data_IF_481145865283
#
_entry.id   IF_481145865283
#
_cell.length_a   1.000
_cell.length_b   1.000
_cell.length_c   1.000
_cell.angle_alpha   90.00
_cell.angle_beta   90.00
_cell.angle_gamma   90.00
#
_symmetry.space_group_name_H-M   'P 1'
#
loop_
_entity.id
_entity.type
_entity.pdbx_description
1 polymer ?
#
# COMPACT_ATOMS: atom_id res chain seq x y z
N UNK A 1 23.41 33.07 -10.96
CA UNK A 1 22.17 32.74 -11.88
C UNK A 1 21.19 31.47 -11.07
N UNK A 2 19.98 31.72 -10.42
CA UNK A 2 19.71 30.65 -9.38
C UNK A 2 18.21 30.76 -10.31
N UNK A 3 18.77 29.25 -11.40
CA UNK A 3 17.70 28.53 -12.45
C UNK A 3 16.26 28.22 -10.86
N UNK A 4 15.56 28.87 -11.64
CA UNK A 4 13.87 28.71 -11.11
C UNK A 4 13.40 27.28 -11.53
N UNK A 5 12.69 26.33 -10.46
CA UNK A 5 12.55 25.32 -10.78
C UNK A 5 11.10 25.38 -11.38
N UNK A 6 11.31 24.91 -12.34
CA UNK A 6 9.48 25.51 -13.20
C UNK A 6 8.57 24.60 -12.55
N UNK A 7 7.43 24.77 -12.37
CA UNK A 7 6.33 23.84 -11.33
C UNK A 7 6.03 22.50 -12.29
N UNK A 8 6.67 21.40 -11.31
CA UNK A 8 6.32 20.21 -11.70
C UNK A 8 5.21 19.81 -10.93
N UNK A 9 3.98 18.75 -11.85
CA UNK A 9 2.73 18.29 -11.56
C UNK A 9 3.06 17.13 -10.99
N UNK A 10 2.60 16.68 -9.93
CA UNK A 10 3.06 15.24 -9.41
C UNK A 10 1.99 14.65 -9.14
N UNK A 11 1.61 13.96 -9.23
CA UNK A 11 -0.38 13.50 -9.15
C UNK A 11 0.23 12.23 -8.55
N UNK A 12 -0.69 12.00 -6.89
CA UNK A 12 -0.61 10.42 -6.30
C UNK A 12 -1.50 10.02 -6.03
N UNK A 13 -1.89 8.35 -6.85
CA UNK A 13 -2.94 7.82 -6.48
C UNK A 13 -2.90 6.89 -4.61
N UNK A 14 -4.43 7.19 -4.69
CA UNK A 14 -5.23 6.65 -3.58
C UNK A 14 -4.29 5.65 -2.31
N UNK A 15 -3.72 6.00 -1.55
CA UNK A 15 -3.46 4.81 -0.27
C UNK A 15 -4.07 5.59 1.15
N UNK A 16 -5.12 4.49 1.72
CA UNK A 16 -6.21 4.71 2.82
C UNK A 16 -5.24 5.70 3.76
N UNK A 17 -4.01 5.41 3.92
CA UNK A 17 -3.34 6.24 5.26
C UNK A 17 -2.07 7.44 4.70
N UNK A 18 -1.93 6.79 3.57
CA UNK A 18 -0.25 7.74 3.02
C UNK A 18 -0.47 9.00 2.07
N UNK A 19 -1.46 8.96 2.06
CA UNK A 19 -1.90 10.43 1.08
C UNK A 19 -1.54 12.06 1.63
N UNK A 20 -1.26 11.74 2.98
CA UNK A 20 -0.94 13.29 3.82
C UNK A 20 0.40 13.43 3.24
N UNK A 21 1.40 12.67 3.59
CA UNK A 21 3.06 12.58 3.37
C UNK A 21 2.88 13.57 2.13
N UNK A 22 2.76 12.56 1.38
CA UNK A 22 2.64 12.56 -0.40
C UNK A 22 2.69 14.63 -0.85
N UNK A 23 1.36 14.61 -0.39
CA UNK A 23 1.08 16.45 -0.05
C UNK A 23 1.54 17.09 0.42
N UNK A 24 1.87 16.73 1.67
CA UNK A 24 3.46 17.37 2.00
C UNK A 24 4.22 17.38 1.49
N UNK A 25 4.83 16.83 1.25
CA UNK A 25 6.23 16.89 0.17
C UNK A 25 5.90 17.78 -1.07
N UNK A 26 4.83 17.32 -1.57
CA UNK A 26 4.49 18.03 -3.27
C UNK A 26 4.31 19.57 -2.39
N UNK A 27 3.71 19.69 -1.08
CA UNK A 27 3.53 21.75 -0.75
C UNK A 27 4.81 21.94 -0.92
N UNK A 28 6.09 20.85 -0.21
CA UNK A 28 7.32 21.82 0.12
C UNK A 28 8.39 21.90 -0.92
N UNK A 29 8.25 21.20 -2.12
CA UNK A 29 8.38 20.73 -3.16
C UNK A 29 7.81 21.56 -4.61
N UNK A 30 6.86 22.34 -3.88
CA UNK A 30 6.01 23.53 -5.08
C UNK A 30 5.69 22.64 -6.42
N UNK A 31 5.03 21.29 -6.04
CA UNK A 31 4.24 20.48 -6.49
C UNK A 31 2.87 20.70 -6.66
N UNK A 32 2.18 21.24 -7.60
CA UNK A 32 0.08 20.81 -7.51
C UNK A 32 0.44 19.36 -7.65
N UNK A 33 -0.25 18.74 -6.15
CA UNK A 33 -0.85 17.05 -5.83
C UNK A 33 -2.75 17.33 -6.34
N UNK A 34 -2.95 16.56 -7.40
CA UNK A 34 -4.06 15.61 -7.69
C UNK A 34 -4.41 14.15 -7.03
N UNK A 35 -5.47 14.70 -6.16
CA UNK A 35 -5.58 13.05 -5.74
C UNK A 35 -7.08 12.47 -6.19
N UNK A 36 -6.80 11.28 -6.80
CA UNK A 36 -8.35 10.59 -7.79
C UNK A 36 -8.87 9.40 -6.09
N UNK A 37 -9.72 10.10 -5.70
CA UNK A 37 -10.46 8.57 -5.14
C UNK A 37 -11.07 8.27 -5.34
N UNK A 38 -12.03 7.31 -4.35
CA UNK A 38 -13.60 6.70 -4.59
C UNK A 38 -14.43 6.95 -3.14
N UNK A 39 -15.66 6.66 -3.55
CA UNK A 39 -16.82 7.04 -2.55
C UNK A 39 -16.50 6.70 -1.08
N UNK A 40 -15.79 5.25 -1.18
CA UNK A 40 -15.18 4.56 0.15
C UNK A 40 -14.34 5.12 0.86
N UNK A 41 -13.57 6.47 0.44
CA UNK A 41 -12.52 7.19 0.99
C UNK A 41 -13.33 7.84 2.43
N UNK A 42 -13.41 7.80 3.80
CA UNK A 42 -13.60 8.72 3.96
C UNK A 42 -13.57 10.13 4.59
N UNK A 43 -14.68 10.86 4.85
CA UNK A 43 -14.72 11.96 4.71
C UNK A 43 -13.73 12.89 5.30
N UNK A 44 -13.59 12.85 6.72
CA UNK A 44 -12.40 13.14 7.67
C UNK A 44 -11.05 13.19 6.60
N UNK A 45 -10.63 11.92 6.08
CA UNK A 45 -9.52 12.05 4.50
C UNK A 45 -9.84 12.97 3.77
N UNK A 46 -10.75 12.74 3.04
CA UNK A 46 -11.01 13.95 2.03
C UNK A 46 -10.68 15.25 2.71
N UNK A 47 -11.52 15.93 3.68
CA UNK A 47 -11.22 17.29 4.01
C UNK A 47 -9.68 17.32 4.90
N UNK A 48 -8.91 16.49 5.39
CA UNK A 48 -7.48 16.90 5.49
C UNK A 48 -7.01 16.74 4.27
N UNK A 49 -7.06 15.61 3.22
CA UNK A 49 -6.33 16.33 1.93
C UNK A 49 -6.65 17.69 1.25
N UNK A 50 -7.76 18.31 1.53
CA UNK A 50 -8.01 19.68 0.85
C UNK A 50 -7.97 20.67 2.08
N UNK A 51 -7.05 20.54 3.11
CA UNK A 51 -6.30 21.66 4.10
C UNK A 51 -5.43 21.40 3.89
N UNK A 52 -4.35 20.27 3.00
CA UNK A 52 -3.19 20.91 2.34
C UNK A 52 -2.98 21.36 0.99
N UNK A 53 -4.15 21.76 1.13
CA UNK A 53 -3.96 22.34 -0.24
C UNK A 53 -3.72 21.52 -1.82
N UNK A 54 -4.24 20.03 -1.68
CA UNK A 54 -4.38 19.60 -2.71
C UNK A 54 -5.50 19.05 -3.58
N UNK A 55 -5.78 19.28 -4.56
CA UNK A 55 -7.41 19.13 -5.24
C UNK A 55 -7.47 17.56 -5.04
N UNK A 56 -8.80 17.00 -5.06
CA UNK A 56 -9.29 15.99 -4.34
C UNK A 56 -10.50 15.94 -5.69
N UNK A 57 -10.20 14.48 -6.18
CA UNK A 57 -11.27 14.30 -7.44
C UNK A 57 -11.51 13.07 -7.29
N UNK A 58 -13.20 13.05 -6.55
CA UNK A 58 -13.93 11.82 -6.35
C UNK A 58 -14.88 10.69 -7.55
N UNK A 59 -14.48 9.85 -7.48
CA UNK A 59 -15.19 9.10 -8.85
C UNK A 59 -15.45 7.62 -8.05
N UNK A 60 -16.66 7.01 -9.23
CA UNK A 60 -17.27 5.91 -9.12
C UNK A 60 -16.13 4.81 -8.42
N UNK A 61 -15.96 4.07 -7.26
CA UNK A 61 -15.00 2.82 -6.71
C UNK A 61 -14.18 1.89 -7.82
N UNK A 62 -15.10 1.38 -8.74
CA UNK A 62 -14.39 0.35 -9.90
C UNK A 62 -13.57 1.29 -10.92
N UNK A 63 -13.31 2.81 -11.20
CA UNK A 63 -12.95 3.53 -12.25
C UNK A 63 -12.13 4.23 -11.74
N UNK A 64 -11.46 4.39 -10.46
CA UNK A 64 -10.65 5.50 -9.59
C UNK A 64 -9.10 5.26 -9.99
N UNK A 65 -8.93 3.66 -10.59
CA UNK A 65 -7.69 3.97 -10.68
C UNK A 65 -7.25 4.26 -12.72
N UNK A 66 -8.05 3.97 -13.23
CA UNK A 66 -8.14 4.03 -15.00
C UNK A 66 -8.36 5.67 -14.83
N UNK A 67 -9.38 5.90 -14.39
CA UNK A 67 -9.88 7.72 -14.52
C UNK A 67 -8.61 8.33 -14.22
N UNK A 68 -7.79 8.20 -13.19
CA UNK A 68 -6.56 8.62 -12.48
C UNK A 68 -5.57 8.93 -13.80
N UNK A 69 -4.91 7.70 -13.96
CA UNK A 69 -4.04 7.67 -15.15
C UNK A 69 -4.26 7.98 -16.44
N UNK A 70 -5.64 8.36 -16.91
CA UNK A 70 -5.95 9.06 -18.18
C UNK A 70 -6.55 10.44 -17.69
N UNK A 71 -6.35 10.70 -16.73
CA UNK A 71 -6.36 12.53 -15.77
C UNK A 71 -5.35 12.79 -15.91
N UNK A 72 -4.18 12.24 -15.53
CA UNK A 72 -2.95 12.31 -15.59
C UNK A 72 -1.90 12.73 -16.73
N UNK A 73 -2.57 11.83 -17.62
CA UNK A 73 -1.95 12.27 -19.12
C UNK A 73 -2.47 13.22 -19.94
N UNK A 74 -3.63 13.34 -19.95
CA UNK A 74 -4.68 14.13 -20.10
C UNK A 74 -4.30 15.99 -20.03
N UNK A 75 -3.98 15.82 -18.79
CA UNK A 75 -3.14 17.35 -18.21
C UNK A 75 -2.15 17.32 -17.78
N UNK A 76 -1.31 16.25 -18.29
CA UNK A 76 0.37 16.19 -17.89
C UNK A 76 0.49 16.12 -16.82
N UNK A 77 0.08 15.55 -15.71
CA UNK A 77 0.85 15.45 -14.33
C UNK A 77 1.68 13.73 -14.41
N UNK A 78 2.51 14.29 -13.42
CA UNK A 78 3.25 12.80 -13.32
C UNK A 78 2.31 11.55 -12.49
N UNK A 79 1.76 10.20 -13.21
CA UNK A 79 1.24 9.73 -12.57
C UNK A 79 2.44 8.58 -11.43
N UNK A 80 2.39 8.47 -10.02
CA UNK A 80 3.14 7.58 -9.19
C UNK A 80 3.13 6.46 -9.09
N UNK A 81 1.90 6.07 -9.47
CA UNK A 81 1.25 4.72 -9.84
C UNK A 81 1.87 3.84 -8.84
N UNK A 82 1.65 3.94 -7.64
CA UNK A 82 1.85 3.15 -6.47
C UNK A 82 1.81 1.50 -6.85
N UNK A 83 1.24 0.84 -7.27
CA UNK A 83 0.95 -0.21 -7.42
C UNK A 83 1.79 -1.05 -8.23
N UNK A 84 2.27 -0.19 -9.66
CA UNK A 84 3.52 -0.94 -10.72
C UNK A 84 5.04 -0.35 -9.97
N UNK A 85 5.13 0.86 -9.26
CA UNK A 85 5.79 1.22 -9.61
C UNK A 85 7.24 0.68 -8.67
N UNK A 86 8.04 0.37 -8.96
CA UNK A 86 9.43 -0.53 -8.55
C UNK A 86 9.84 0.52 -7.37
N UNK A 87 9.99 1.63 -7.22
CA UNK A 87 10.54 2.31 -6.25
C UNK A 87 9.61 2.40 -4.94
N UNK A 88 8.24 1.81 -4.99
CA UNK A 88 7.74 1.77 -3.64
C UNK A 88 7.97 0.69 -3.06
N UNK A 89 8.56 -0.49 -3.25
CA UNK A 89 8.97 -1.78 -2.60
C UNK A 89 10.76 -1.28 -2.27
N UNK A 90 11.39 -0.37 -3.31
CA UNK A 90 12.77 -0.01 -3.00
C UNK A 90 12.56 1.04 -1.72
N UNK A 91 11.84 2.07 -1.90
CA UNK A 91 11.52 2.98 -0.67
C UNK A 91 12.23 2.18 0.98
N UNK A 92 10.77 1.39 1.18
CA UNK A 92 10.84 0.36 2.50
C UNK A 92 12.09 -0.72 2.42
N UNK A 93 13.01 -1.27 1.03
CA UNK A 93 14.06 -1.78 1.54
C UNK A 93 15.29 -0.79 2.14
N UNK A 94 15.51 0.24 1.50
CA UNK A 94 16.15 1.22 1.67
C UNK A 94 16.09 2.43 3.13
N UNK A 95 14.87 1.82 3.50
CA UNK A 95 14.33 2.73 5.36
C UNK A 95 13.84 1.56 6.50
N UNK A 96 12.97 1.44 6.09
CA UNK A 96 12.24 0.37 6.96
C UNK A 96 13.11 -0.83 7.12
N UNK A 97 13.24 -1.53 6.07
CA UNK A 97 14.40 -2.52 6.60
C UNK A 97 15.33 -2.55 7.61
N UNK A 98 16.45 -1.29 7.03
CA UNK A 98 17.67 -0.98 7.98
C UNK A 98 17.01 -1.04 9.23
N UNK A 99 15.90 0.19 9.63
CA UNK A 99 14.89 0.50 11.24
C UNK A 99 15.05 -0.51 11.61
N UNK A 100 13.99 -1.34 11.23
CA UNK A 100 13.65 -2.48 11.68
C UNK A 100 15.16 -3.53 12.43
N UNK A 101 15.86 -3.54 11.40
CA UNK A 101 16.92 -4.68 11.61
C UNK A 101 18.12 -3.90 12.92
N UNK A 102 18.44 -2.71 12.15
CA UNK A 102 18.87 -1.54 13.70
C UNK A 102 18.62 -1.80 15.04
N UNK A 103 16.90 -1.00 14.76
CA UNK A 103 16.34 -1.13 16.39
C UNK A 103 16.02 -2.19 17.03
N UNK A 104 15.79 -3.63 16.59
CA UNK A 104 16.00 -5.04 16.96
C UNK A 104 17.10 -5.57 17.28
N UNK A 105 18.54 -4.69 17.30
CA UNK A 105 19.35 -5.07 16.76
C UNK A 105 20.09 -6.85 16.43
N UNK A 106 19.23 -6.97 15.35
CA UNK A 106 19.31 -8.16 14.87
C UNK A 106 18.39 -9.15 15.41
N UNK A 107 17.89 -9.43 16.23
CA UNK A 107 17.20 -10.01 17.11
C UNK A 107 15.33 -10.52 16.44
N UNK A 108 15.28 -10.00 15.68
CA UNK A 108 13.44 -9.95 14.68
C UNK A 108 13.81 -11.15 14.48
N UNK A 109 12.50 -11.90 14.28
CA UNK A 109 12.37 -13.86 14.34
C UNK A 109 11.05 -13.52 13.30
N UNK A 110 10.18 -12.33 13.35
CA UNK A 110 9.28 -12.15 12.72
C UNK A 110 8.77 -11.09 12.25
N UNK A 111 8.43 -11.19 11.02
CA UNK A 111 8.01 -9.57 10.07
C UNK A 111 6.74 -10.18 9.83
N UNK A 112 5.83 -9.50 10.68
CA UNK A 112 4.18 -9.67 9.97
C UNK A 112 3.52 -8.02 10.04
N UNK A 113 2.93 -8.06 8.67
CA UNK A 113 2.79 -6.99 8.07
C UNK A 113 1.43 -7.12 7.23
N UNK A 114 0.44 -6.31 7.28
CA UNK A 114 -1.18 -6.15 6.36
C UNK A 114 -0.63 -5.48 4.82
N UNK A 115 -1.14 -6.12 3.92
CA UNK A 115 -0.96 -5.02 1.97
C UNK A 115 -1.71 -5.04 1.56
N UNK A 116 -1.83 -3.31 1.01
CA UNK A 116 -2.70 -3.00 -0.21
C UNK A 116 -1.63 -2.73 -1.27
N UNK A 117 -0.45 -2.05 -1.51
CA UNK A 117 0.20 -2.10 -2.47
C UNK A 117 1.25 -3.37 -2.53
N UNK A 118 1.61 -3.91 -1.08
CA UNK A 118 2.43 -4.35 -0.94
C UNK A 118 3.58 -4.26 -0.81
N UNK A 119 4.25 -3.12 -1.11
CA UNK A 119 5.84 -2.26 -1.58
C UNK A 119 6.04 -2.53 0.17
N UNK A 120 5.66 -2.18 1.08
CA UNK A 120 6.28 -2.29 2.77
C UNK A 120 6.64 -3.83 2.80
N UNK A 121 5.53 -4.84 3.07
CA UNK A 121 6.01 -6.06 2.96
C UNK A 121 7.38 -6.68 2.15
N UNK A 122 7.36 -6.54 0.64
CA UNK A 122 8.14 -6.90 0.36
C UNK A 122 9.41 -6.34 0.48
N UNK A 123 9.19 -4.97 0.24
CA UNK A 123 10.62 -4.22 0.31
C UNK A 123 11.37 -4.59 1.87
N UNK A 124 10.57 -4.54 3.06
CA UNK A 124 11.18 -4.51 4.23
C UNK A 124 11.81 -6.26 4.35
N UNK A 125 10.72 -6.93 3.64
CA UNK A 125 10.92 -8.57 4.29
C UNK A 125 12.48 -8.90 3.08
N UNK A 126 12.41 -8.38 2.44
CA UNK A 126 13.66 -8.74 1.40
C UNK A 126 15.04 -8.13 2.13
N UNK A 127 15.33 -6.88 2.80
CA UNK A 127 16.30 -6.47 3.27
C UNK A 127 16.29 -7.40 4.54
N UNK A 128 15.47 -7.78 5.33
CA UNK A 128 15.49 -8.66 6.39
C UNK A 128 15.94 -9.67 6.23
N UNK A 129 15.62 -10.76 5.31
CA UNK A 129 16.28 -11.78 4.59
C UNK A 129 17.37 -11.91 4.26
N UNK A 130 17.79 -10.94 3.19
CA UNK A 130 19.20 -10.73 3.51
C UNK A 130 19.89 -10.54 4.01
N UNK A 131 19.66 -10.01 5.34
CA UNK A 131 20.26 -9.75 7.15
C UNK A 131 20.20 -11.26 7.70
N UNK A 132 19.07 -12.06 7.50
CA UNK A 132 18.76 -13.27 8.43
C UNK A 132 18.00 -13.53 7.17
N UNK A 133 18.10 -15.15 6.32
CA UNK A 133 17.31 -15.75 5.82
C UNK A 133 16.36 -16.27 6.49
N UNK A 134 16.71 -16.75 8.06
CA UNK A 134 15.77 -17.57 8.78
C UNK A 134 14.83 -16.94 9.60
N UNK A 135 14.54 -15.27 9.17
CA UNK A 135 13.58 -14.70 9.49
C UNK A 135 12.06 -14.98 8.79
N UNK A 136 10.76 -15.00 9.70
CA UNK A 136 9.58 -15.07 8.81
C UNK A 136 8.96 -14.20 9.01
N UNK A 137 9.05 -13.87 7.63
CA UNK A 137 8.10 -12.72 6.57
C UNK A 137 6.35 -12.91 6.35
N UNK A 138 5.46 -12.70 7.42
CA UNK A 138 4.11 -13.21 6.85
C UNK A 138 3.24 -12.50 6.70
N UNK A 139 2.72 -12.45 6.12
CA UNK A 139 1.49 -11.48 5.21
C UNK A 139 0.04 -11.55 5.96
N UNK A 140 -0.53 -10.94 6.57
CA UNK A 140 -1.76 -10.80 7.36
C UNK A 140 -2.69 -10.07 5.89
N UNK A 141 -3.43 -11.22 5.40
CA UNK A 141 -4.52 -10.82 4.51
C UNK A 141 -5.40 -10.31 4.91
N UNK A 142 -7.08 -9.69 4.78
CA UNK A 142 -7.89 -9.54 5.02
C UNK A 142 -9.00 -10.30 4.73
N UNK A 143 -10.34 -11.43 5.27
CA UNK A 143 -11.07 -12.00 4.59
C UNK A 143 -11.27 -11.47 3.28
N UNK A 144 -11.66 -10.16 3.36
CA UNK A 144 -12.17 -9.64 1.59
C UNK A 144 -11.26 -9.17 0.72
N UNK A 145 -10.21 -9.85 0.76
CA UNK A 145 -8.79 -10.22 -0.29
C UNK A 145 -8.83 -11.79 -0.49
N UNK A 146 -8.14 -11.76 -1.72
CA UNK A 146 -7.83 -12.75 -2.75
C UNK A 146 -6.75 -13.30 -2.62
N UNK A 147 -5.72 -12.37 -1.72
CA UNK A 147 -4.47 -12.84 -1.94
C UNK A 147 -4.18 -13.94 -1.25
N UNK A 148 -4.52 -14.58 -0.16
CA UNK A 148 -4.04 -16.06 0.51
C UNK A 148 -4.72 -16.58 -0.75
N UNK A 149 -5.63 -16.55 -1.40
CA UNK A 149 -6.09 -18.20 -2.37
C UNK A 149 -4.96 -18.01 -3.34
N UNK A 150 -4.65 -16.91 -3.51
CA UNK A 150 -3.85 -16.62 -4.89
C UNK A 150 -2.29 -17.18 -4.60
N UNK A 151 -1.73 -17.04 -3.52
CA UNK A 151 -0.61 -18.03 -2.67
C UNK A 151 -1.02 -19.14 -2.26
N UNK A 152 -1.65 -19.74 -2.37
CA UNK A 152 -1.84 -20.73 -2.07
C UNK A 152 -2.46 -22.17 -3.04
N UNK A 153 -2.87 -21.29 -3.94
CA UNK A 153 -2.79 -22.04 -5.64
C UNK A 153 -2.11 -22.04 -6.13
N UNK A 154 -1.38 -21.14 -6.02
CA UNK A 154 -0.13 -20.72 -7.28
C UNK A 154 1.27 -20.78 -6.86
N UNK A 155 1.65 -20.75 -5.81
CA UNK A 155 2.67 -20.58 -4.82
C UNK A 155 3.11 -21.78 -4.26
N UNK A 156 2.32 -21.86 -3.44
CA UNK A 156 2.25 -23.28 -2.92
C UNK A 156 1.56 -24.73 -3.75
N UNK A 157 0.85 -24.47 -4.11
CA UNK A 157 -0.01 -25.61 -5.13
C UNK A 157 -0.45 -26.43 -3.77
N UNK A 158 -1.23 -25.74 -2.80
CA UNK A 158 -1.97 -26.59 -1.30
C UNK A 158 -3.25 -25.53 -2.01
N UNK A 159 -4.48 -26.79 -2.28
CA UNK A 159 -5.31 -26.25 -1.84
C UNK A 159 -6.23 -26.74 -0.99
N UNK A 160 -6.04 -27.01 -0.03
CA UNK A 160 -6.47 -27.45 1.01
C UNK A 160 -7.54 -26.93 1.85
N UNK A 161 -7.41 -25.50 1.39
CA UNK A 161 -8.14 -24.65 2.27
C UNK A 161 -9.25 -23.52 1.07
N UNK A 162 -10.17 -23.72 1.05
CA UNK A 162 -11.28 -23.24 0.42
C UNK A 162 -11.93 -22.37 0.75
N UNK A 163 -11.37 -21.36 1.44
CA UNK A 163 -12.84 -20.02 1.72
C UNK A 163 -13.30 -19.32 0.46
N UNK A 164 -14.32 -19.90 0.79
CA UNK A 164 -15.64 -18.89 0.26
C UNK A 164 -15.92 -17.88 1.43
N UNK A 165 -15.37 -16.44 1.37
CA UNK A 165 -16.40 -15.39 2.01
C UNK A 165 -16.30 -14.31 1.09
N UNK A 166 -17.33 -13.69 0.92
CA UNK A 166 -17.61 -12.80 0.30
C UNK A 166 -17.91 -11.68 1.81
N UNK A 167 -16.76 -11.58 2.15
CA UNK A 167 -16.95 -11.31 3.86
C UNK A 167 -16.31 -10.09 3.65
N UNK A 168 -17.56 -9.28 3.96
CA UNK A 168 -17.37 -7.93 4.23
C UNK A 168 -16.45 -7.08 5.08
N UNK A 169 -15.40 -6.06 4.90
CA UNK A 169 -14.09 -5.87 5.93
C UNK A 169 -14.16 -4.30 6.46
N UNK A 170 -14.35 -4.01 7.71
CA UNK A 170 -14.13 -2.67 8.08
C UNK A 170 -12.32 -2.40 7.39
N UNK A 171 -11.64 -2.98 7.55
CA UNK A 171 -10.53 -2.68 7.15
C UNK A 171 -10.26 -2.01 6.06
N UNK A 172 -10.01 -0.93 6.22
CA UNK A 172 -9.35 0.22 5.08
C UNK A 172 -7.84 0.07 4.41
N UNK A 173 -7.47 0.23 3.53
CA UNK A 173 -6.32 0.48 3.42
C UNK A 173 -5.43 -1.05 3.15
N UNK A 174 -6.07 -2.65 3.41
CA UNK A 174 -5.63 -3.90 3.12
C UNK A 174 -6.16 -4.44 2.27
N UNK A 175 -6.12 -5.87 1.55
CA UNK A 175 -6.29 -6.30 0.78
C UNK A 175 -6.55 -5.96 -0.68
N UNK A 176 -6.42 -7.35 -1.63
CA UNK A 176 -6.67 -6.68 -3.12
C UNK A 176 -7.40 -8.21 -3.37
N UNK A 177 -7.93 -8.03 -4.62
CA UNK A 177 -8.85 -9.34 -5.56
C UNK A 177 -7.94 -9.93 -6.17
N UNK A 178 -6.37 -9.10 -6.61
CA UNK A 178 -5.37 -9.67 -7.42
C UNK A 178 -3.59 -9.03 -6.95
N UNK A 179 -2.63 -9.87 -7.07
CA UNK A 179 -1.74 -9.42 -6.99
C UNK A 179 -0.76 -7.98 -7.21
N UNK A 180 -0.04 -7.15 -7.09
CA UNK A 180 0.18 -6.25 -7.40
C UNK A 180 1.44 -5.95 -8.13
N UNK A 181 2.69 -5.15 -9.20
CA UNK A 181 3.41 -5.81 -9.27
C UNK A 181 4.50 -5.22 -7.82
N UNK A 182 4.45 -4.89 -6.89
CA UNK A 182 5.26 -4.70 -5.95
C UNK A 182 4.88 -5.68 -4.67
N UNK A 183 4.14 -6.88 -4.93
CA UNK A 183 4.09 -7.72 -4.46
C UNK A 183 4.88 -9.04 -4.70
N UNK A 184 6.28 -9.40 -4.04
CA UNK A 184 7.25 -10.37 -4.29
C UNK A 184 6.67 -11.13 -3.07
N UNK A 185 6.61 -12.57 -3.60
CA UNK A 185 5.80 -13.32 -3.11
C UNK A 185 7.28 -14.68 -2.85
N UNK A 186 8.31 -14.23 -3.48
CA UNK A 186 9.72 -14.98 -2.86
C UNK A 186 10.00 -14.44 -1.58
N UNK A 187 9.49 -13.53 -0.99
CA UNK A 187 10.35 -13.15 0.46
C UNK A 187 9.05 -13.44 1.45
N UNK A 188 7.80 -14.05 0.68
CA UNK A 188 6.66 -14.34 1.60
C UNK A 188 7.05 -16.17 2.31
N UNK A 189 6.86 -16.14 3.14
CA UNK A 189 6.62 -17.52 3.70
C UNK A 189 5.76 -18.29 4.21
N UNK A 190 4.40 -17.48 4.49
CA UNK A 190 2.61 -17.10 5.14
C UNK A 190 2.29 -16.38 4.64
N UNK A 191 0.95 -16.67 4.15
CA UNK A 191 -0.17 -16.01 4.35
C UNK A 191 -1.50 -16.37 5.33
N UNK A 192 -1.38 -15.43 6.41
CA UNK A 192 -2.80 -15.77 7.20
C UNK A 192 -3.92 -14.99 7.10
N UNK A 193 -4.71 -15.28 6.86
CA UNK A 193 -6.36 -14.75 6.94
C UNK A 193 -6.74 -14.15 8.34
N UNK A 194 -7.10 -12.44 8.24
CA UNK A 194 -7.65 -11.68 9.45
C UNK A 194 -9.16 -11.50 9.19
N UNK A 195 -9.64 -11.75 10.05
CA UNK A 195 -11.13 -10.74 10.44
C UNK A 195 -11.28 -9.74 11.26
N UNK A 196 -12.70 -8.59 10.95
CA UNK A 196 -12.50 -7.39 12.09
C UNK A 196 -12.94 -8.00 12.83
N UNK A 197 -13.11 -9.25 13.85
CA UNK A 197 -14.37 -9.45 14.78
C UNK A 197 -12.58 -9.09 15.68
N UNK A 198 -11.14 -8.94 15.50
CA UNK A 198 -10.53 -8.92 16.09
C UNK A 198 -10.27 -7.43 16.74
N UNK A 199 -11.14 -6.27 16.24
CA UNK A 199 -10.79 -4.69 16.37
C UNK A 199 -11.51 -4.14 17.30
N UNK A 200 -13.02 -4.97 17.52
CA UNK A 200 -13.65 -4.64 19.24
C UNK A 200 -13.75 -5.47 19.98
N UNK A 201 -12.70 -5.02 20.79
CA UNK A 201 -13.70 -5.50 22.49
C UNK A 201 -14.88 -5.25 22.74
N UNK A 202 -15.95 -5.91 22.75
CA UNK A 202 -16.98 -5.25 22.91
C UNK A 202 -17.33 -4.47 24.44
N UNK A 203 -16.71 -3.11 24.64
CA UNK A 203 -17.43 -2.11 25.36
C UNK A 203 -19.06 -2.01 25.58
N UNK A 204 -18.87 -3.17 26.81
CA UNK A 204 -20.28 -3.39 27.23
C UNK A 204 -20.23 -2.31 28.49
#
# INVERSE_FOLDING_TARGET
MRGGCAGAKARTKQSHIHTSIQQRLGKIRGYQVVIVTSEKCSIEKQNHIKALNAEVIVVDHDRYMSYGTDYAKKNGYFDVDQYNNIYNPEAYYKSLGPEIWKDTNGEITHFVMTGSTFGCISGTGRFLKECNPKIQVILADPVCSNIYNYYYSNVKNDLSFNLASEEYSIIEGAGKSKPTKCLDFSVIDEVIKISSDFYLPSIS
#
